data_IF_527591592029
#
_entry.id   IF_527591592029
#
_cell.length_a   1.000
_cell.length_b   1.000
_cell.length_c   1.000
_cell.angle_alpha   90.00
_cell.angle_beta   90.00
_cell.angle_gamma   90.00
#
_symmetry.space_group_name_H-M   'P 1'
#
loop_
_entity.id
_entity.type
_entity.pdbx_description
1 polymer ?
#
# COMPACT_ATOMS: atom_id res chain seq x y z
N UNK A 1 37.18 -31.40 18.44
CA UNK A 1 36.68 -30.54 19.48
C UNK A 1 35.59 -29.36 19.46
N UNK A 2 34.79 -29.87 19.65
CA UNK A 2 33.75 -28.80 19.38
C UNK A 2 34.06 -27.51 20.79
N UNK A 3 34.01 -26.03 19.59
CA UNK A 3 34.23 -24.93 21.10
C UNK A 3 33.46 -25.08 21.79
N UNK A 4 33.41 -24.55 23.21
CA UNK A 4 32.33 -24.28 24.53
C UNK A 4 31.32 -23.04 23.60
N UNK A 5 29.94 -23.42 23.58
CA UNK A 5 29.12 -22.94 23.91
C UNK A 5 29.00 -21.78 24.98
N UNK A 6 29.24 -20.49 24.58
CA UNK A 6 29.32 -19.36 25.59
C UNK A 6 27.70 -19.61 25.98
N UNK A 7 28.02 -19.72 27.44
CA UNK A 7 26.83 -19.67 28.26
C UNK A 7 26.11 -17.97 29.04
N UNK A 8 27.58 -17.22 28.79
CA UNK A 8 27.17 -15.96 29.19
C UNK A 8 26.21 -15.09 28.71
N UNK A 9 25.19 -14.44 29.18
CA UNK A 9 24.55 -13.35 28.23
C UNK A 9 25.59 -11.94 28.05
N UNK A 10 25.85 -12.31 26.58
CA UNK A 10 26.61 -10.70 25.71
C UNK A 10 25.65 -9.75 26.52
N UNK A 11 26.80 -8.83 26.97
CA UNK A 11 26.55 -7.47 27.41
C UNK A 11 26.79 -6.24 26.61
N UNK A 12 25.73 -4.64 26.71
CA UNK A 12 25.76 -4.03 25.73
C UNK A 12 27.06 -3.61 25.97
N UNK A 13 28.33 -3.46 26.60
CA UNK A 13 29.48 -3.07 26.48
C UNK A 13 30.19 -3.52 25.30
N UNK A 14 30.15 -5.41 25.60
CA UNK A 14 30.86 -6.22 24.72
C UNK A 14 29.94 -6.35 23.07
N UNK A 15 28.75 -5.81 23.17
CA UNK A 15 28.38 -5.41 21.74
C UNK A 15 29.41 -4.07 21.58
N UNK A 16 29.65 -3.29 21.87
CA UNK A 16 30.31 -1.97 21.84
C UNK A 16 31.25 -2.45 21.33
N UNK A 17 32.42 -2.76 21.60
CA UNK A 17 33.75 -3.30 21.78
C UNK A 17 34.10 -4.69 20.37
N UNK A 18 32.58 -5.44 20.13
CA UNK A 18 32.82 -6.42 18.80
C UNK A 18 32.72 -5.42 18.00
N UNK A 19 31.78 -4.45 17.35
CA UNK A 19 30.94 -3.94 16.40
C UNK A 19 32.67 -2.85 16.60
N UNK A 20 33.57 -2.26 17.49
CA UNK A 20 34.47 -1.53 17.08
C UNK A 20 35.87 -1.79 16.53
N UNK A 21 35.84 -3.39 16.59
CA UNK A 21 36.89 -4.07 16.47
C UNK A 21 36.69 -4.37 14.61
N UNK A 22 35.19 -4.17 14.23
CA UNK A 22 35.33 -4.24 12.36
C UNK A 22 35.39 -5.66 11.97
N UNK A 23 35.12 -6.46 13.03
CA UNK A 23 35.80 -8.03 12.27
C UNK A 23 34.34 -8.60 11.95
N UNK A 24 34.70 -9.21 10.48
CA UNK A 24 33.73 -9.73 10.00
C UNK A 24 33.30 -11.14 10.80
N UNK A 25 32.44 -11.44 10.71
CA UNK A 25 31.55 -12.42 11.61
C UNK A 25 30.12 -12.63 12.28
N UNK A 26 29.88 -13.66 12.72
CA UNK A 26 28.60 -13.89 13.35
C UNK A 26 28.71 -13.62 14.85
N UNK A 27 28.39 -13.51 15.52
CA UNK A 27 28.19 -12.99 17.00
C UNK A 27 27.01 -13.54 17.98
N UNK A 28 27.19 -14.84 18.72
CA UNK A 28 25.86 -15.51 20.02
C UNK A 28 25.95 -14.47 20.57
N UNK A 29 24.72 -14.33 21.04
CA UNK A 29 24.13 -13.23 21.76
C UNK A 29 23.32 -13.42 22.39
N UNK A 30 23.39 -15.43 22.84
CA UNK A 30 22.22 -15.90 23.19
C UNK A 30 21.12 -16.37 22.58
N UNK A 31 20.46 -17.45 23.55
CA UNK A 31 18.98 -17.60 22.56
C UNK A 31 18.28 -17.66 20.51
N UNK A 32 19.47 -18.12 20.30
CA UNK A 32 19.45 -17.95 18.99
C UNK A 32 19.54 -16.54 18.14
N UNK A 33 20.29 -15.47 19.31
CA UNK A 33 20.24 -14.20 18.87
C UNK A 33 21.46 -14.04 18.49
N UNK A 34 22.05 -13.40 16.93
CA UNK A 34 23.25 -13.13 16.75
C UNK A 34 23.63 -11.64 16.25
N UNK A 35 24.44 -10.82 16.50
CA UNK A 35 25.31 -10.06 16.07
C UNK A 35 26.14 -10.39 14.77
N UNK A 36 25.77 -9.81 13.47
CA UNK A 36 26.48 -10.07 12.18
C UNK A 36 26.96 -8.48 11.83
N UNK A 37 27.94 -8.91 11.33
CA UNK A 37 28.94 -7.43 10.83
C UNK A 37 29.38 -8.57 9.65
N UNK A 38 28.96 -7.76 8.04
CA UNK A 38 29.14 -7.96 7.03
C UNK A 38 30.44 -7.51 6.33
N UNK A 39 31.30 -7.82 5.46
CA UNK A 39 32.38 -7.24 4.65
C UNK A 39 32.17 -5.93 4.41
N UNK A 40 30.67 -5.51 4.36
CA UNK A 40 30.49 -3.55 4.03
C UNK A 40 30.59 -3.09 5.00
N UNK A 41 31.08 -3.70 6.31
CA UNK A 41 31.15 -2.93 7.25
C UNK A 41 29.66 -3.07 8.15
N UNK A 42 28.26 -3.61 7.38
CA UNK A 42 26.67 -3.40 8.41
C UNK A 42 26.59 -4.81 9.45
N UNK A 43 26.30 -3.91 10.22
CA UNK A 43 26.22 -4.21 11.49
C UNK A 43 24.51 -4.84 11.51
N UNK A 44 24.42 -6.07 11.89
CA UNK A 44 22.80 -6.63 11.82
C UNK A 44 22.40 -7.52 12.79
N UNK A 45 21.45 -7.39 13.67
CA UNK A 45 20.99 -8.62 14.10
C UNK A 45 20.28 -9.39 13.39
N UNK A 46 20.49 -10.59 14.07
CA UNK A 46 19.50 -11.94 12.69
C UNK A 46 19.44 -13.36 13.85
N UNK A 47 18.37 -13.83 13.82
CA UNK A 47 17.97 -14.82 14.80
C UNK A 47 17.88 -15.93 13.73
N UNK A 48 18.32 -17.54 14.67
CA UNK A 48 18.49 -18.62 13.97
C UNK A 48 17.60 -19.57 14.54
N UNK A 49 16.62 -19.73 14.05
CA UNK A 49 15.95 -21.27 14.42
C UNK A 49 14.95 -22.54 13.40
N UNK A 50 14.35 -22.97 13.80
CA UNK A 50 14.27 -24.43 13.55
C UNK A 50 12.53 -24.52 13.45
N UNK A 51 11.91 -25.03 12.30
CA UNK A 51 10.67 -24.78 11.97
C UNK A 51 9.96 -25.75 10.76
N UNK A 52 8.80 -27.23 11.08
CA UNK A 52 9.33 -27.51 10.73
C UNK A 52 10.23 -28.44 9.96
N UNK A 53 10.52 -28.75 11.11
CA UNK A 53 12.27 -29.73 10.93
C UNK A 53 13.66 -28.93 10.17
N UNK A 54 13.17 -27.79 9.49
CA UNK A 54 14.39 -26.65 8.51
C UNK A 54 14.49 -25.66 9.51
N UNK A 55 16.06 -25.56 9.60
CA UNK A 55 16.91 -24.37 9.92
C UNK A 55 16.26 -23.03 8.69
N UNK A 56 16.21 -22.24 9.68
CA UNK A 56 16.31 -20.78 9.00
C UNK A 56 16.45 -19.65 9.66
N UNK A 57 17.05 -18.42 8.94
CA UNK A 57 17.37 -17.48 9.35
C UNK A 57 16.69 -16.09 9.46
N UNK A 58 16.26 -15.62 9.71
CA UNK A 58 15.88 -14.15 10.30
C UNK A 58 16.52 -13.09 10.08
N UNK A 59 16.47 -12.07 9.74
CA UNK A 59 17.62 -10.87 9.85
C UNK A 59 16.70 -10.14 10.59
N UNK A 60 16.96 -9.03 11.42
CA UNK A 60 16.06 -8.71 12.51
C UNK A 60 16.36 -7.24 12.60
N UNK A 61 16.83 -6.25 11.61
CA UNK A 61 17.50 -5.15 11.16
C UNK A 61 18.52 -4.82 11.85
N UNK A 62 19.11 -4.00 10.98
CA UNK A 62 20.71 -2.99 11.97
C UNK A 62 20.32 -2.69 12.96
N UNK A 63 21.66 -2.58 13.39
CA UNK A 63 21.97 -2.44 15.08
C UNK A 63 22.02 -0.83 15.37
N UNK A 64 21.37 -0.55 16.22
CA UNK A 64 21.25 1.20 16.40
C UNK A 64 21.45 0.92 17.77
N UNK A 65 21.94 2.05 18.21
CA UNK A 65 22.51 2.43 20.01
C UNK A 65 21.08 2.60 20.65
N UNK A 66 20.06 3.44 20.14
CA UNK A 66 18.74 3.73 20.40
C UNK A 66 17.47 2.90 20.38
N UNK A 67 17.55 2.54 18.39
CA UNK A 67 16.21 2.01 18.36
C UNK A 67 16.09 0.92 17.68
N UNK A 68 17.86 -0.06 18.04
CA UNK A 68 17.08 -1.38 18.02
C UNK A 68 18.68 -1.71 18.54
N UNK A 69 18.98 -1.73 19.48
CA UNK A 69 19.91 -2.41 20.70
C UNK A 69 19.66 -3.95 20.88
N UNK A 70 20.70 -3.78 21.77
CA UNK A 70 20.73 -5.48 22.10
C UNK A 70 19.00 -5.96 23.17
N UNK A 71 18.72 -5.26 24.06
CA UNK A 71 17.61 -4.75 24.56
C UNK A 71 16.19 -5.33 23.67
N UNK A 72 16.39 -4.06 22.67
CA UNK A 72 15.26 -4.45 21.77
C UNK A 72 15.29 -6.12 20.90
N UNK A 73 16.45 -5.90 20.22
CA UNK A 73 16.71 -7.03 19.65
C UNK A 73 16.13 -8.47 20.38
N UNK A 74 16.58 -8.62 21.83
CA UNK A 74 16.31 -9.10 22.72
C UNK A 74 14.56 -9.82 22.61
N UNK A 75 13.52 -8.93 22.57
CA UNK A 75 12.80 -8.16 22.41
C UNK A 75 12.06 -9.28 21.59
N UNK A 76 12.40 -8.31 20.59
CA UNK A 76 11.99 -8.60 19.19
C UNK A 76 11.90 -10.25 18.95
N UNK A 77 13.19 -11.68 19.51
CA UNK A 77 13.27 -12.33 19.38
C UNK A 77 12.37 -13.53 20.28
N UNK A 78 12.17 -12.71 21.46
CA UNK A 78 10.91 -13.54 22.33
C UNK A 78 9.45 -13.46 21.67
N UNK A 79 9.34 -12.28 21.00
CA UNK A 79 7.75 -12.53 20.28
C UNK A 79 7.90 -13.24 19.22
N UNK A 80 8.95 -13.27 18.38
CA UNK A 80 9.55 -14.68 17.57
C UNK A 80 9.03 -16.16 17.54
N UNK A 81 9.61 -15.89 18.88
CA UNK A 81 10.10 -17.25 19.62
C UNK A 81 8.16 -17.99 20.13
N UNK A 82 7.49 -17.12 20.76
CA UNK A 82 6.00 -17.35 20.44
C UNK A 82 5.14 -17.42 19.49
N UNK A 83 5.66 -17.27 18.28
CA UNK A 83 5.04 -17.37 17.10
C UNK A 83 5.18 -18.71 16.63
N UNK A 84 6.84 -18.60 16.54
CA UNK A 84 7.16 -20.27 16.39
C UNK A 84 6.97 -21.41 16.91
N UNK A 85 6.87 -21.38 18.39
CA UNK A 85 6.17 -22.31 19.02
C UNK A 85 4.36 -22.40 18.58
N UNK A 86 4.14 -21.28 18.27
CA UNK A 86 2.68 -21.44 17.56
C UNK A 86 2.27 -22.26 16.46
N UNK A 87 3.48 -22.62 15.79
CA UNK A 87 3.82 -23.05 14.47
C UNK A 87 3.68 -22.04 13.08
N UNK A 88 3.85 -20.66 13.59
CA UNK A 88 3.82 -19.56 12.76
C UNK A 88 5.04 -19.30 12.22
N UNK A 89 5.47 -19.27 11.45
CA UNK A 89 7.01 -19.04 10.47
C UNK A 89 6.62 -17.30 10.35
N UNK A 90 7.29 -16.26 11.22
CA UNK A 90 7.81 -15.52 11.65
C UNK A 90 8.49 -14.23 10.04
N UNK A 91 9.15 -15.42 9.36
CA UNK A 91 9.55 -14.61 8.11
C UNK A 91 8.56 -14.69 7.29
N UNK A 92 7.39 -15.89 6.91
CA UNK A 92 6.86 -16.20 6.25
C UNK A 92 5.40 -14.84 6.46
N UNK A 93 5.56 -14.45 7.54
CA UNK A 93 4.37 -13.62 8.21
C UNK A 93 4.83 -11.80 7.99
N UNK A 94 6.17 -12.11 8.24
CA UNK A 94 5.96 -10.39 7.91
C UNK A 94 6.39 -10.37 6.12
N UNK A 95 6.61 -11.08 5.32
CA UNK A 95 6.46 -11.28 4.01
C UNK A 95 4.62 -11.44 3.63
N UNK A 96 4.10 -11.70 4.33
CA UNK A 96 3.03 -11.49 3.56
C UNK A 96 2.62 -10.03 4.13
N UNK A 97 2.76 -9.83 5.06
CA UNK A 97 2.29 -8.08 5.89
C UNK A 97 3.21 -7.61 4.75
N UNK A 98 4.13 -7.56 4.74
CA UNK A 98 4.83 -6.86 3.48
C UNK A 98 4.20 -6.55 2.44
N UNK A 99 3.86 -8.20 1.57
CA UNK A 99 3.22 -7.65 -0.07
C UNK A 99 1.61 -7.11 0.09
N UNK A 100 1.06 -7.62 1.31
CA UNK A 100 -0.49 -7.32 1.83
C UNK A 100 -0.25 -5.25 1.74
N UNK A 101 0.69 -4.73 2.02
CA UNK A 101 0.67 -3.82 2.00
C UNK A 101 1.18 -2.81 1.13
N UNK A 102 2.14 -3.16 -0.24
CA UNK A 102 2.63 -3.22 -1.41
C UNK A 102 1.30 -3.46 -1.89
N UNK A 103 0.43 -4.26 -1.67
CA UNK A 103 -0.58 -4.28 -2.74
C UNK A 103 -1.70 -2.94 -2.57
N UNK A 104 -2.42 -2.71 -0.95
CA UNK A 104 -3.05 -1.65 -0.94
C UNK A 104 -2.70 -0.86 -1.04
N UNK A 105 -0.71 0.06 -0.85
CA UNK A 105 -0.41 1.01 -1.07
C UNK A 105 -0.44 1.10 -3.07
N UNK A 106 -0.57 -0.16 -3.88
CA UNK A 106 -0.85 0.24 -5.18
C UNK A 106 -2.26 0.29 -5.55
N UNK A 107 -2.91 -0.14 -4.76
CA UNK A 107 -4.48 0.06 -5.29
C UNK A 107 -4.65 1.42 -4.77
N UNK A 108 -4.61 1.74 -3.82
CA UNK A 108 -4.79 3.41 -3.42
C UNK A 108 -4.30 4.35 -4.11
N UNK A 109 -2.85 4.08 -4.62
CA UNK A 109 -2.38 4.74 -5.74
C UNK A 109 -3.18 4.80 -6.95
N UNK A 110 -3.79 3.87 -7.27
CA UNK A 110 -4.14 3.61 -8.24
C UNK A 110 -5.44 4.10 -8.36
N UNK A 111 -5.97 4.34 -7.26
CA UNK A 111 -7.62 4.69 -6.78
C UNK A 111 -7.64 6.50 -7.06
N UNK A 112 -6.22 7.08 -6.38
CA UNK A 112 -6.02 8.34 -6.71
C UNK A 112 -5.94 9.05 -8.21
N UNK A 113 -4.99 8.15 -8.92
CA UNK A 113 -4.50 8.75 -10.54
C UNK A 113 -5.87 8.43 -11.22
N UNK A 114 -6.48 7.60 -10.67
CA UNK A 114 -8.34 7.68 -12.04
C UNK A 114 -9.18 8.59 -11.43
N UNK A 115 -8.51 9.82 -11.86
CA UNK A 115 -9.66 11.17 -11.71
C UNK A 115 -11.54 10.75 -12.80
N UNK A 116 -12.01 11.77 -12.22
CA UNK A 116 -13.41 11.69 -12.79
C UNK A 116 -13.29 12.06 -14.69
N UNK A 117 -11.86 13.22 -15.37
CA UNK A 117 -11.97 13.70 -16.30
C UNK A 117 -11.24 12.17 -16.69
N UNK A 118 -10.52 11.51 -16.29
CA UNK A 118 -9.91 10.35 -17.04
C UNK A 118 -10.40 9.11 -17.33
N UNK A 119 -11.59 8.97 -16.55
CA UNK A 119 -12.81 7.92 -16.81
C UNK A 119 -14.09 8.14 -17.69
N UNK A 120 -14.15 9.88 -17.43
CA UNK A 120 -15.20 10.38 -18.54
C UNK A 120 -14.34 10.26 -19.86
N UNK A 121 -13.24 10.41 -20.53
CA UNK A 121 -12.85 10.19 -21.56
C UNK A 121 -12.41 9.00 -22.18
N UNK A 122 -12.02 7.60 -21.21
CA UNK A 122 -12.08 6.37 -21.22
C UNK A 122 -14.17 6.08 -21.91
N UNK A 123 -14.33 6.32 -20.73
CA UNK A 123 -16.22 5.95 -21.38
C UNK A 123 -16.33 6.27 -22.66
N UNK A 124 -16.30 8.30 -23.10
CA UNK A 124 -16.15 8.47 -24.01
C UNK A 124 -15.99 8.08 -25.36
N UNK A 125 -14.41 7.23 -25.09
CA UNK A 125 -13.92 6.65 -26.38
C UNK A 125 -13.86 5.11 -26.62
N UNK A 126 -14.75 4.77 -25.56
CA UNK A 126 -15.43 3.29 -25.13
C UNK A 126 -16.78 3.71 -26.23
N UNK A 127 -17.40 4.24 -25.71
CA UNK A 127 -18.90 4.51 -26.41
C UNK A 127 -19.25 4.92 -28.24
N UNK A 128 -17.79 5.74 -28.33
CA UNK A 128 -18.06 6.61 -29.54
C UNK A 128 -17.99 5.84 -30.74
N UNK A 129 -17.56 4.63 -31.02
CA UNK A 129 -18.23 3.83 -31.95
C UNK A 129 -19.64 3.32 -31.95
N UNK A 130 -20.27 3.88 -31.39
CA UNK A 130 -21.81 3.01 -30.93
C UNK A 130 -22.20 4.44 -31.32
N UNK A 131 -21.96 5.99 -31.60
CA UNK A 131 -22.96 6.94 -32.14
C UNK A 131 -22.84 6.83 -33.51
N UNK A 132 -23.56 7.05 -34.29
CA UNK A 132 -24.04 7.09 -35.82
C UNK A 132 -23.87 8.71 -36.14
N UNK A 133 -23.93 9.74 -35.17
CA UNK A 133 -23.87 11.22 -35.38
C UNK A 133 -22.55 11.52 -34.59
N UNK A 134 -21.16 12.11 -35.67
CA UNK A 134 -20.09 13.02 -34.86
C UNK A 134 -20.37 13.63 -34.06
N UNK A 135 -21.49 14.82 -34.53
CA UNK A 135 -21.69 15.98 -33.57
C UNK A 135 -22.90 15.59 -31.90
N UNK A 136 -23.29 14.44 -31.94
CA UNK A 136 -23.94 13.78 -30.49
C UNK A 136 -22.55 13.29 -30.12
N UNK A 137 -21.34 12.88 -30.17
CA UNK A 137 -20.43 12.21 -29.21
C UNK A 137 -19.73 13.58 -29.24
N UNK A 138 -19.31 14.47 -30.27
CA UNK A 138 -18.62 15.34 -29.56
C UNK A 138 -19.41 16.55 -28.45
N UNK A 139 -20.27 16.74 -29.05
CA UNK A 139 -21.27 16.88 -27.44
C UNK A 139 -21.25 16.31 -26.29
N UNK A 140 -21.51 15.14 -26.34
CA UNK A 140 -21.34 14.23 -25.17
C UNK A 140 -20.27 14.65 -23.96
N UNK A 141 -19.15 14.62 -24.75
CA UNK A 141 -18.14 15.23 -23.87
C UNK A 141 -17.81 16.91 -23.40
N UNK A 142 -18.37 17.32 -24.38
CA UNK A 142 -18.19 19.06 -23.62
C UNK A 142 -19.12 19.33 -23.21
N UNK A 143 -20.21 18.73 -22.91
CA UNK A 143 -20.91 18.87 -21.88
C UNK A 143 -20.25 18.81 -20.74
N UNK A 144 -19.54 17.68 -20.22
CA UNK A 144 -18.94 17.34 -18.86
C UNK A 144 -17.70 18.09 -18.74
N UNK A 145 -16.92 18.69 -19.97
CA UNK A 145 -15.93 19.38 -20.06
C UNK A 145 -16.01 20.84 -19.51
N UNK A 146 -17.74 21.16 -19.74
CA UNK A 146 -18.18 22.56 -19.76
C UNK A 146 -18.95 22.75 -18.24
N UNK A 147 -19.62 21.91 -17.63
CA UNK A 147 -20.15 21.79 -16.02
C UNK A 147 -19.64 20.85 -15.01
N UNK A 148 -18.96 19.57 -15.74
CA UNK A 148 -18.73 18.87 -14.36
C UNK A 148 -16.90 18.97 -14.46
N UNK A 149 -16.00 18.94 -15.20
CA UNK A 149 -14.72 18.76 -14.93
C UNK A 149 -14.12 19.94 -14.34
N UNK A 150 -14.51 21.50 -13.96
CA UNK A 150 -14.44 22.60 -13.46
C UNK A 150 -14.24 22.48 -11.63
N UNK A 151 -15.21 21.62 -11.96
CA UNK A 151 -15.88 21.03 -10.27
C UNK A 151 -14.76 19.62 -9.63
N UNK A 152 -15.24 18.67 -10.66
CA UNK A 152 -14.97 17.46 -10.13
C UNK A 152 -14.16 16.56 -11.04
N UNK A 153 -13.48 17.11 -12.16
CA UNK A 153 -12.71 16.64 -13.06
C UNK A 153 -11.37 16.11 -12.64
N UNK A 154 -10.81 16.63 -11.36
CA UNK A 154 -9.52 16.35 -11.34
C UNK A 154 -9.72 15.38 -9.90
N UNK A 155 -10.75 15.49 -9.63
CA UNK A 155 -10.96 14.56 -7.89
C UNK A 155 -10.77 13.17 -8.76
N UNK A 156 -10.37 12.26 -7.69
CA UNK A 156 -10.30 10.69 -7.45
C UNK A 156 -11.85 10.05 -7.62
N UNK A 157 -12.16 9.21 -9.44
CA UNK A 157 -13.51 8.87 -8.76
C UNK A 157 -14.48 8.03 -8.15
N UNK A 158 -13.46 7.67 -7.32
CA UNK A 158 -13.20 6.82 -6.00
C UNK A 158 -14.30 7.49 -4.79
N UNK A 159 -13.85 9.10 -4.74
CA UNK A 159 -14.01 9.47 -3.90
C UNK A 159 -15.38 10.98 -4.04
N UNK A 160 -16.14 11.16 -5.41
CA UNK A 160 -17.29 11.47 -5.59
C UNK A 160 -18.18 11.29 -4.91
N UNK A 161 -18.91 12.10 -4.54
CA UNK A 161 -20.09 11.75 -3.48
C UNK A 161 -21.21 12.67 -4.18
N UNK A 162 -22.68 12.28 -3.14
CA UNK A 162 -23.38 13.39 -3.55
C UNK A 162 -23.48 14.48 -4.00
N UNK A 163 -22.76 15.06 -2.77
CA UNK A 163 -22.58 16.87 -2.71
C UNK A 163 -21.94 16.90 -3.84
N UNK A 164 -21.11 16.34 -4.33
CA UNK A 164 -20.19 16.75 -5.69
C UNK A 164 -20.95 16.57 -6.83
N UNK A 165 -21.84 15.81 -7.06
CA UNK A 165 -22.83 15.74 -8.18
C UNK A 165 -23.83 16.63 -7.91
N UNK A 166 -24.10 17.24 -7.15
CA UNK A 166 -25.36 18.46 -6.57
C UNK A 166 -24.23 19.64 -6.88
N UNK A 167 -23.26 19.92 -6.30
CA UNK A 167 -22.47 20.94 -6.93
C UNK A 167 -22.61 20.87 -8.48
N UNK A 168 -22.52 20.34 -9.26
CA UNK A 168 -22.36 20.76 -10.49
C UNK A 168 -23.95 20.78 -11.13
N UNK A 169 -24.58 20.20 -10.78
CA UNK A 169 -26.49 20.22 -11.09
C UNK A 169 -27.07 21.26 -10.23
N UNK A 170 -26.71 21.69 -9.37
CA UNK A 170 -27.86 23.07 -8.69
C UNK A 170 -27.40 24.03 -9.59
N UNK A 171 -26.16 24.47 -10.01
CA UNK A 171 -26.10 25.79 -10.96
C UNK A 171 -27.15 26.16 -11.82
N UNK A 172 -26.93 24.97 -12.79
CA UNK A 172 -27.95 24.67 -13.79
C UNK A 172 -29.34 24.38 -13.78
N UNK A 173 -29.64 23.56 -12.77
CA UNK A 173 -31.31 22.35 -12.32
C UNK A 173 -32.43 23.18 -13.00
N UNK A 174 -32.42 24.73 -12.26
CA UNK A 174 -33.51 25.53 -12.41
C UNK A 174 -33.75 26.17 -13.64
N UNK A 175 -32.21 26.77 -14.07
CA UNK A 175 -32.15 27.48 -15.36
C UNK A 175 -31.99 27.01 -16.79
N UNK A 176 -31.32 25.64 -16.90
CA UNK A 176 -31.55 24.62 -17.77
C UNK A 176 -31.22 23.02 -17.63
N UNK A 177 -32.96 23.14 -17.60
CA UNK A 177 -33.36 21.54 -16.43
C UNK A 177 -33.08 20.42 -17.53
N UNK A 178 -33.24 20.58 -18.96
CA UNK A 178 -33.01 19.28 -19.69
C UNK A 178 -31.03 19.15 -19.97
N UNK A 179 -30.44 20.22 -19.99
CA UNK A 179 -28.97 20.23 -19.64
C UNK A 179 -28.75 19.87 -18.26
N UNK A 180 -29.41 20.12 -17.75
CA UNK A 180 -28.87 19.55 -16.24
C UNK A 180 -29.31 18.11 -16.37
N UNK A 181 -30.23 17.76 -16.42
CA UNK A 181 -30.59 16.00 -16.82
C UNK A 181 -29.53 15.61 -17.55
N UNK A 182 -29.41 15.70 -18.62
CA UNK A 182 -28.35 15.43 -19.73
C UNK A 182 -26.83 15.40 -19.11
N UNK A 183 -26.17 16.18 -17.89
CA UNK A 183 -25.06 16.31 -17.46
C UNK A 183 -24.92 15.11 -16.27
N UNK A 184 -26.60 15.22 -15.55
CA UNK A 184 -26.77 13.86 -14.92
C UNK A 184 -26.25 12.50 -15.53
N UNK A 185 -27.04 12.42 -16.37
CA UNK A 185 -27.01 11.01 -17.14
C UNK A 185 -25.61 11.03 -17.61
N UNK A 186 -24.90 11.80 -18.02
CA UNK A 186 -23.42 11.59 -18.56
C UNK A 186 -22.86 11.39 -17.39
N UNK A 187 -22.60 12.20 -15.93
CA UNK A 187 -21.85 11.91 -15.05
C UNK A 187 -22.30 10.50 -14.60
N UNK A 188 -23.04 9.49 -14.38
CA UNK A 188 -23.87 8.55 -14.18
C UNK A 188 -23.30 7.79 -14.74
N UNK A 189 -23.23 7.73 -16.22
CA UNK A 189 -22.82 6.98 -17.19
C UNK A 189 -21.02 6.52 -16.81
N UNK A 190 -20.28 7.95 -16.66
CA UNK A 190 -18.69 7.93 -16.40
C UNK A 190 -18.39 6.94 -15.07
N UNK A 191 -19.60 7.03 -13.91
CA UNK A 191 -19.23 6.54 -12.68
C UNK A 191 -19.63 5.32 -12.95
N UNK A 192 -20.29 4.84 -13.42
CA UNK A 192 -20.65 3.20 -14.02
C UNK A 192 -19.62 3.02 -14.67
N UNK A 193 -19.08 3.39 -15.65
CA UNK A 193 -17.91 2.91 -15.84
C UNK A 193 -16.61 2.69 -15.33
N UNK A 194 -16.51 3.61 -14.01
CA UNK A 194 -15.70 3.43 -13.03
C UNK A 194 -15.85 2.13 -11.95
N UNK A 195 -17.37 1.43 -11.53
CA UNK A 195 -17.52 0.51 -11.29
C UNK A 195 -17.17 -0.45 -11.76
N UNK A 196 -17.29 -0.55 -13.29
CA UNK A 196 -17.36 -1.69 -14.29
C UNK A 196 -15.47 -1.93 -14.06
N UNK A 197 -14.37 -0.77 -14.27
CA UNK A 197 -13.22 -1.23 -14.28
C UNK A 197 -12.74 -1.49 -12.71
N UNK A 198 -13.73 -1.37 -11.59
CA UNK A 198 -12.86 -2.01 -10.16
C UNK A 198 -12.24 -0.96 -9.65
N UNK A 199 -12.91 0.55 -10.05
CA UNK A 199 -12.10 2.03 -9.44
C UNK A 199 -13.22 2.01 -8.43
N UNK A 200 -13.99 1.78 -8.28
CA UNK A 200 -15.14 2.45 -7.57
C UNK A 200 -15.58 1.08 -7.08
N UNK A 201 -16.40 0.77 -5.50
CA UNK A 201 -17.40 -0.13 -5.02
C UNK A 201 -18.42 0.41 -4.65
N UNK A 202 -18.64 1.65 -4.43
CA UNK A 202 -19.86 2.04 -3.66
C UNK A 202 -21.01 2.73 -4.23
N UNK A 203 -22.45 2.54 -4.21
CA UNK A 203 -23.51 3.33 -4.96
C UNK A 203 -22.85 4.62 -5.86
N UNK A 204 -23.75 4.68 -7.24
CA UNK A 204 -23.73 5.79 -8.04
C UNK A 204 -24.36 6.88 -7.33
N UNK A 205 -23.28 7.75 -6.80
CA UNK A 205 -24.05 9.39 -6.44
C UNK A 205 -24.97 9.79 -7.04
N UNK A 206 -24.90 9.61 -8.86
CA UNK A 206 -25.22 10.34 -9.23
C UNK A 206 -27.17 9.47 -10.16
N UNK A 207 -27.24 8.11 -9.34
CA UNK A 207 -28.69 7.73 -9.81
C UNK A 207 -29.79 8.25 -8.61
N UNK A 208 -30.61 8.93 -9.22
CA UNK A 208 -31.91 9.27 -8.47
C UNK A 208 -32.95 9.54 -9.82
#
# INVERSE_FOLDING_TARGET
MGKPRRTQRITHNEIKQIISTKKVGRYPCKDNLYLNITESGTVNWCMVYDIDGKRKNMGMGGYHPTTNNLAQARTKCDVYRLKIKQGIDPKVEEQQELDLKRKTEAHNKQLQENTFQKIAYDAYEQKRPTWNNPKHAKQWIQTLETYAFPLIGNMPIAQIDTNDIRAVLDPIWNKKPETADRVRGRMEAVIARAKVLGLRSDQNPATW
#
